data_IF_985797910517
#
_entry.id   IF_985797910517
#
_cell.length_a   1.000
_cell.length_b   1.000
_cell.length_c   1.000
_cell.angle_alpha   90.00
_cell.angle_beta   90.00
_cell.angle_gamma   90.00
#
_symmetry.space_group_name_H-M   'P 1'
#
loop_
_entity.id
_entity.type
_entity.pdbx_description
1 polymer ?
#
# COMPACT_ATOMS: atom_id res chain seq x y z
N UNK A 1 15.20 10.62 4.57
CA UNK A 1 14.08 11.44 5.54
C UNK A 1 13.53 10.98 6.21
N UNK A 2 13.87 11.42 7.41
CA UNK A 2 12.67 11.11 8.63
C UNK A 2 11.43 11.49 8.81
N UNK A 3 10.85 11.70 7.83
CA UNK A 3 9.42 12.42 8.15
C UNK A 3 8.67 12.46 9.58
N UNK A 4 9.52 12.79 10.67
CA UNK A 4 8.85 13.10 11.94
C UNK A 4 7.21 13.27 11.77
N UNK A 5 6.88 12.20 11.75
CA UNK A 5 5.18 12.50 12.22
C UNK A 5 5.10 12.73 13.35
N UNK A 6 4.52 14.23 13.60
CA UNK A 6 4.17 14.50 15.33
C UNK A 6 2.90 13.84 15.20
N UNK A 7 3.23 13.16 16.90
CA UNK A 7 1.88 11.78 16.63
C UNK A 7 0.32 12.45 17.47
N UNK A 8 0.14 13.69 17.16
CA UNK A 8 -1.32 14.10 16.67
C UNK A 8 -1.91 14.23 15.27
N UNK A 9 -0.92 14.20 14.77
CA UNK A 9 -1.53 13.94 13.06
C UNK A 9 -2.03 12.54 13.00
N UNK A 10 -1.34 11.36 13.60
CA UNK A 10 -1.62 10.02 12.98
C UNK A 10 -3.02 10.06 13.99
N UNK A 11 -3.30 10.87 15.31
CA UNK A 11 -4.19 10.11 15.77
C UNK A 11 -5.25 10.92 15.53
N UNK A 12 -5.26 12.84 14.95
CA UNK A 12 -6.47 13.00 14.26
C UNK A 12 -7.15 12.50 13.20
N UNK A 13 -6.38 11.84 12.35
CA UNK A 13 -6.59 11.32 11.53
C UNK A 13 -7.33 10.13 11.41
N UNK A 14 -7.63 9.04 12.61
CA UNK A 14 -8.56 8.23 12.92
C UNK A 14 -9.89 8.59 14.07
N UNK A 15 -9.75 10.31 14.53
CA UNK A 15 -11.01 10.52 14.81
C UNK A 15 -12.09 10.41 14.72
N UNK A 16 -12.53 10.89 13.50
CA UNK A 16 -13.09 11.53 12.33
C UNK A 16 -14.11 10.65 11.48
N UNK A 17 -14.35 8.86 11.92
CA UNK A 17 -15.10 8.31 11.15
C UNK A 17 -15.26 8.57 9.76
N UNK A 18 -14.40 9.39 9.01
CA UNK A 18 -14.25 9.44 7.82
C UNK A 18 -13.61 9.64 6.93
N UNK A 19 -12.50 8.34 7.27
CA UNK A 19 -11.22 8.53 6.65
C UNK A 19 -11.69 7.58 5.83
N UNK A 20 -11.55 8.23 4.49
CA UNK A 20 -11.93 7.51 3.21
C UNK A 20 -10.36 6.88 2.26
N UNK A 21 -9.50 7.85 3.28
CA UNK A 21 -8.13 6.99 2.59
C UNK A 21 -7.08 6.63 3.14
N UNK A 22 -6.73 5.69 3.18
CA UNK A 22 -5.57 5.02 3.28
C UNK A 22 -4.40 5.30 4.07
N UNK A 23 -3.80 6.39 2.89
CA UNK A 23 -2.49 7.17 3.36
C UNK A 23 -3.01 8.72 3.57
N UNK A 24 -3.04 9.07 4.53
CA UNK A 24 -2.03 9.90 5.41
C UNK A 24 -1.68 8.88 6.42
N UNK A 25 -1.30 8.00 6.48
CA UNK A 25 -0.67 7.30 7.36
C UNK A 25 0.91 7.69 7.41
N UNK A 26 1.16 8.34 8.83
CA UNK A 26 3.06 8.64 8.81
C UNK A 26 3.76 7.46 8.75
N UNK A 27 5.26 7.57 8.45
CA UNK A 27 6.44 6.49 8.01
C UNK A 27 5.61 5.21 9.43
N UNK A 28 5.73 5.95 10.63
CA UNK A 28 5.68 5.27 11.72
C UNK A 28 4.27 4.08 11.25
N UNK A 29 3.02 4.32 11.14
CA UNK A 29 2.05 4.41 10.71
C UNK A 29 2.13 3.00 9.55
N UNK A 30 2.99 3.71 8.72
CA UNK A 30 2.58 2.52 7.29
C UNK A 30 3.60 1.44 8.05
N UNK A 31 4.55 1.35 8.62
CA UNK A 31 5.39 0.40 9.09
C UNK A 31 4.46 -0.35 10.16
N UNK A 32 4.02 -0.28 11.27
CA UNK A 32 2.75 -1.29 11.79
C UNK A 32 1.48 -1.49 11.18
N UNK A 33 1.16 -1.09 10.15
CA UNK A 33 0.23 -1.45 9.09
C UNK A 33 0.50 -2.57 8.31
N UNK A 34 2.11 -2.57 8.13
CA UNK A 34 2.89 -3.70 7.30
C UNK A 34 2.95 -4.60 8.60
N UNK A 35 3.61 -4.31 9.73
CA UNK A 35 3.79 -5.79 10.39
C UNK A 35 2.25 -5.86 10.55
N UNK A 36 1.46 -5.40 10.83
CA UNK A 36 -0.25 -5.79 10.92
C UNK A 36 -0.79 -6.79 9.74
N UNK A 37 -0.25 -6.69 8.54
CA UNK A 37 -0.86 -7.55 7.04
C UNK A 37 0.01 -8.80 6.66
N UNK A 38 1.36 -8.65 7.30
CA UNK A 38 2.67 -9.49 7.63
C UNK A 38 2.27 -10.49 8.40
N UNK A 39 1.44 -10.79 9.74
CA UNK A 39 0.79 -11.38 10.53
C UNK A 39 -0.65 -11.57 9.84
N UNK A 40 -1.02 -11.21 8.94
CA UNK A 40 -2.29 -11.81 8.29
C UNK A 40 -1.95 -12.52 6.71
N UNK A 41 -0.96 -12.92 6.76
CA UNK A 41 -0.46 -12.70 5.30
C UNK A 41 -1.06 -12.21 3.81
N UNK A 42 -0.94 -11.01 4.03
CA UNK A 42 -1.50 -10.28 2.86
C UNK A 42 -0.67 -8.88 2.89
N UNK A 43 0.58 -9.25 2.98
CA UNK A 43 1.28 -8.22 2.79
C UNK A 43 1.65 -7.32 1.47
N UNK A 44 1.22 -8.31 0.33
CA UNK A 44 1.58 -8.21 -0.80
C UNK A 44 0.62 -6.91 -1.33
N UNK A 45 -0.71 -6.74 -0.35
CA UNK A 45 -1.03 -5.42 -1.48
C UNK A 45 -0.55 -4.43 -0.80
N UNK A 46 -0.13 -4.16 0.10
CA UNK A 46 0.87 -3.11 0.46
C UNK A 46 1.95 -2.84 0.07
N UNK A 47 2.60 -3.78 -0.35
CA UNK A 47 3.63 -3.87 -1.12
C UNK A 47 3.64 -3.55 -2.83
N UNK A 48 2.69 -4.02 -3.28
CA UNK A 48 2.21 -3.78 -4.44
C UNK A 48 2.01 -2.55 -4.61
N UNK A 49 1.47 -1.82 -3.69
CA UNK A 49 0.97 -0.55 -4.10
C UNK A 49 1.76 0.71 -3.61
N UNK A 50 2.53 0.60 -2.84
CA UNK A 50 3.87 1.12 -2.46
C UNK A 50 4.87 1.15 -3.81
N UNK A 51 4.84 0.06 -4.39
CA UNK A 51 5.83 -0.23 -5.98
C UNK A 51 5.15 0.34 -7.34
N UNK A 52 4.28 0.80 -7.05
CA UNK A 52 2.98 1.32 -7.96
C UNK A 52 3.24 2.84 -7.85
N UNK A 53 3.34 3.54 -6.50
CA UNK A 53 3.82 5.07 -6.25
C UNK A 53 5.44 4.73 -6.35
N UNK A 54 6.60 4.34 -6.43
CA UNK A 54 7.76 4.16 -6.73
C UNK A 54 7.28 4.06 -8.59
N UNK A 55 6.66 3.33 -9.34
CA UNK A 55 6.90 3.61 -10.89
C UNK A 55 6.23 4.62 -11.06
N UNK A 56 5.40 5.31 -10.94
CA UNK A 56 4.68 7.11 -11.42
C UNK A 56 6.01 7.97 -10.93
N UNK A 57 7.18 7.53 -10.80
CA UNK A 57 8.26 8.59 -10.62
C UNK A 57 8.78 8.35 -11.42
N UNK A 58 8.89 7.60 -12.16
CA UNK A 58 9.82 6.64 -12.90
C UNK A 58 10.08 7.94 -14.61
N UNK A 59 11.01 8.33 -15.02
CA UNK A 59 10.76 9.33 -16.17
C UNK A 59 11.33 8.73 -17.34
N UNK A 60 12.44 8.04 -17.27
CA UNK A 60 13.06 6.78 -18.51
C UNK A 60 11.89 6.35 -18.41
N UNK A 61 11.71 6.08 -20.03
CA UNK A 61 11.20 4.98 -21.11
C UNK A 61 11.32 3.36 -20.62
N UNK A 62 13.06 3.60 -20.44
CA UNK A 62 13.51 2.03 -20.23
C UNK A 62 13.66 1.71 -19.12
N UNK A 63 13.74 2.61 -17.83
CA UNK A 63 14.09 2.03 -16.85
C UNK A 63 12.23 1.94 -16.42
N UNK A 64 10.95 2.44 -16.79
CA UNK A 64 9.62 2.34 -16.47
C UNK A 64 9.61 0.87 -17.06
N UNK A 65 10.23 0.94 -18.43
CA UNK A 65 9.94 -0.75 -18.81
C UNK A 65 10.33 -1.95 -18.17
N UNK A 66 11.43 -1.51 -17.48
CA UNK A 66 12.69 -2.86 -16.41
C UNK A 66 11.78 -2.68 -15.29
N UNK A 67 11.42 -1.95 -14.76
CA UNK A 67 10.04 -1.39 -13.65
C UNK A 67 9.20 -2.49 -13.42
N UNK A 68 8.30 -2.28 -14.89
CA UNK A 68 6.99 -3.06 -15.11
C UNK A 68 7.04 -4.50 -15.14
N UNK A 69 7.81 -5.06 -15.91
CA UNK A 69 8.21 -6.26 -15.89
C UNK A 69 8.71 -6.71 -14.89
N UNK A 70 9.44 -6.43 -13.27
CA UNK A 70 9.93 -6.40 -12.21
C UNK A 70 7.94 -6.54 -11.70
N UNK A 71 7.37 -5.91 -11.53
CA UNK A 71 6.18 -5.55 -10.93
C UNK A 71 5.19 -6.66 -11.13
N UNK A 72 5.11 -6.47 -12.87
CA UNK A 72 4.18 -7.50 -13.25
C UNK A 72 4.76 -9.12 -12.42
N UNK A 73 5.98 -9.66 -12.55
CA UNK A 73 6.83 -11.06 -12.05
C UNK A 73 6.67 -11.27 -10.60
N UNK A 74 6.44 -10.12 -9.79
CA UNK A 74 6.57 -10.15 -8.64
C UNK A 74 5.09 -10.06 -8.07
N UNK A 75 4.06 -9.24 -8.76
CA UNK A 75 2.67 -8.95 -8.17
C UNK A 75 1.18 -9.54 -9.25
N UNK A 76 1.72 -9.63 -10.46
CA UNK A 76 0.24 -9.98 -10.97
C UNK A 76 0.47 -10.73 -11.94
N UNK A 77 1.07 -11.50 -12.42
CA UNK A 77 1.29 -12.91 -13.53
C UNK A 77 0.79 -13.60 -12.55
N UNK A 78 0.00 -14.91 -13.08
CA UNK A 78 -0.74 -16.20 -12.43
C UNK A 78 0.28 -16.85 -11.54
N UNK A 79 0.49 -17.15 -10.64
CA UNK A 79 1.69 -17.77 -9.65
C UNK A 79 2.61 -17.13 -9.28
N UNK A 80 2.73 -15.40 -8.94
CA UNK A 80 3.74 -14.35 -8.97
C UNK A 80 4.32 -14.94 -7.32
N UNK A 81 5.04 -14.41 -6.88
CA UNK A 81 5.46 -14.55 -5.43
C UNK A 81 4.95 -14.40 -4.31
N UNK A 82 4.61 -12.46 -4.90
CA UNK A 82 3.52 -12.25 -4.23
C UNK A 82 2.11 -11.45 -4.60
N UNK A 83 1.66 -12.93 -5.17
CA UNK A 83 0.03 -12.32 -6.52
C UNK A 83 -0.22 -11.69 -5.49
N UNK A 84 -1.01 -10.61 -6.30
CA UNK A 84 -2.15 -9.33 -5.97
C UNK A 84 -3.72 -10.49 -6.33
N UNK A 85 -4.90 -10.40 -5.64
CA UNK A 85 -5.95 -10.87 -5.94
C UNK A 85 -6.77 -9.40 -7.11
N UNK A 86 -6.29 -9.80 -8.50
CA UNK A 86 -7.16 -8.70 -9.51
C UNK A 86 -7.53 -9.97 -10.28
N UNK A 87 -8.62 -9.14 -11.40
CA UNK A 87 -9.82 -10.00 -12.39
C UNK A 87 -8.84 -9.87 -13.66
N UNK A 88 -8.79 -11.20 -13.93
CA UNK A 88 -8.30 -11.63 -15.21
C UNK A 88 -8.26 -10.24 -16.23
N UNK A 89 -9.18 -9.63 -16.48
CA UNK A 89 -9.37 -8.55 -17.57
C UNK A 89 -8.28 -7.64 -17.26
N UNK A 90 -8.50 -6.83 -16.16
CA UNK A 90 -7.28 -6.28 -15.62
C UNK A 90 -5.74 -6.62 -15.44
N UNK A 91 -5.61 -8.13 -15.53
CA UNK A 91 -4.52 -8.65 -15.57
C UNK A 91 -3.89 -8.48 -17.26
N UNK A 92 -4.74 -9.24 -17.99
CA UNK A 92 -4.78 -8.98 -19.50
C UNK A 92 -4.20 -7.39 -19.93
N UNK A 93 -4.84 -6.55 -19.60
CA UNK A 93 -4.30 -5.33 -20.01
C UNK A 93 -3.01 -5.09 -19.70
N UNK A 94 -2.60 -5.11 -18.22
CA UNK A 94 -1.53 -4.66 -18.24
C UNK A 94 0.06 -5.52 -18.75
N UNK A 95 -0.47 -6.94 -18.86
CA UNK A 95 0.60 -7.72 -19.97
C UNK A 95 0.64 -7.51 -21.14
N UNK A 96 -0.73 -6.96 -21.93
CA UNK A 96 -0.15 -6.22 -23.36
C UNK A 96 0.49 -5.08 -23.23
N UNK A 97 0.65 -4.41 -22.37
CA UNK A 97 1.21 -2.82 -22.43
C UNK A 97 2.88 -3.10 -21.52
N UNK A 98 3.12 -4.40 -21.24
CA UNK A 98 4.46 -4.19 -20.49
C UNK A 98 5.48 -3.72 -21.86
N UNK A 99 5.16 -3.94 -23.00
CA UNK A 99 5.97 -3.73 -24.01
C UNK A 99 6.33 -2.26 -23.84
N UNK A 100 5.77 -1.71 -24.14
CA UNK A 100 5.43 -0.06 -23.95
C UNK A 100 4.75 0.52 -22.50
N UNK A 101 5.07 0.48 -21.58
CA UNK A 101 4.15 0.54 -20.40
C UNK A 101 4.09 2.17 -20.27
N UNK A 102 3.00 2.93 -20.50
CA UNK A 102 2.93 3.87 -19.81
C UNK A 102 3.12 4.43 -18.57
N UNK A 103 2.86 5.62 -18.09
CA UNK A 103 3.48 5.94 -16.44
C UNK A 103 1.51 5.50 -15.73
N UNK A 104 0.68 5.33 -16.12
CA UNK A 104 -0.53 4.97 -15.73
C UNK A 104 -0.47 2.80 -16.12
N UNK A 105 0.73 2.72 -16.74
CA UNK A 105 0.08 1.06 -16.45
C UNK A 105 -0.50 0.37 -15.56
N UNK A 106 -0.14 0.45 -14.07
CA UNK A 106 -1.01 0.29 -13.12
C UNK A 106 -1.95 0.73 -12.62
N UNK A 107 -2.85 1.69 -12.74
CA UNK A 107 -3.28 2.51 -12.29
C UNK A 107 -4.33 1.61 -11.89
N UNK A 108 -5.27 0.82 -12.53
CA UNK A 108 -6.43 0.48 -12.72
C UNK A 108 -6.44 -0.89 -11.20
N UNK A 109 -5.44 -1.94 -11.78
CA UNK A 109 -4.84 -2.37 -10.47
C UNK A 109 -4.54 -2.03 -8.83
N UNK A 110 -3.79 -0.71 -9.14
CA UNK A 110 -3.34 -0.11 -7.59
C UNK A 110 -4.76 0.37 -7.15
N UNK A 111 -5.80 0.91 -8.16
CA UNK A 111 -7.08 1.69 -7.41
C UNK A 111 -7.40 0.23 -6.84
N UNK A 112 -7.93 -0.54 -7.73
CA UNK A 112 -8.61 -2.13 -6.92
C UNK A 112 -8.19 -2.57 -5.37
N UNK A 113 -6.46 -2.70 -5.96
CA UNK A 113 -5.67 -2.89 -4.31
C UNK A 113 -5.84 -2.17 -3.53
N UNK A 114 -6.22 -0.86 -3.84
CA UNK A 114 -6.05 0.31 -2.91
C UNK A 114 -7.38 0.11 -1.63
N UNK A 115 -8.71 -0.33 -2.82
CA UNK A 115 -9.87 -0.45 -1.96
C UNK A 115 -10.10 -1.98 -0.99
N UNK A 116 -9.35 -2.90 -1.85
CA UNK A 116 -9.58 -4.15 -0.60
C UNK A 116 -8.81 -3.65 0.72
N UNK A 117 -7.59 -2.91 0.45
CA UNK A 117 -7.23 -2.65 2.04
C UNK A 117 -8.17 -1.50 2.84
N UNK A 118 -8.43 -0.28 2.15
CA UNK A 118 -9.51 0.08 2.71
C UNK A 118 -10.91 -0.43 3.37
N UNK A 119 -11.45 -1.29 2.44
CA UNK A 119 -12.47 -1.79 2.86
C UNK A 119 -12.57 -2.97 3.79
N UNK A 120 -11.49 -3.56 3.92
CA UNK A 120 -11.26 -5.16 4.25
C UNK A 120 -10.49 -4.94 5.49
N UNK A 121 -8.80 -4.61 4.53
CA UNK A 121 -7.52 -4.93 5.78
C UNK A 121 -7.45 -3.62 7.08
N UNK A 122 -7.63 -2.48 6.40
CA UNK A 122 -7.74 -1.40 7.24
C UNK A 122 -8.67 -1.07 8.76
N UNK A 123 -9.75 -1.26 7.85
CA UNK A 123 -10.95 -1.13 9.51
C UNK A 123 -10.71 -2.45 10.50
N UNK A 124 -9.75 -3.32 10.05
CA UNK A 124 -9.19 -5.01 10.51
C UNK A 124 -8.17 -4.18 11.61
N UNK A 125 -7.38 -3.94 10.87
CA UNK A 125 -6.09 -3.42 11.56
C UNK A 125 -6.10 -2.14 12.81
N UNK A 126 -7.69 -1.38 12.74
CA UNK A 126 -7.84 -0.28 13.51
C UNK A 126 -8.28 -0.90 14.61
N UNK A 127 -8.71 -2.16 14.71
CA UNK A 127 -9.28 -2.76 15.86
C UNK A 127 -8.48 -3.85 16.69
N UNK A 128 -6.68 -4.16 15.29
CA UNK A 128 -6.35 -4.84 15.71
C UNK A 128 -5.25 -4.28 17.70
N UNK A 129 -4.51 -5.12 17.91
CA UNK A 129 -4.21 -4.85 19.38
C UNK A 129 -2.78 -4.27 19.26
N UNK A 130 -1.87 -4.59 17.98
CA UNK A 130 -0.75 -3.91 17.02
C UNK A 130 -1.13 -2.51 17.22
N UNK A 131 -1.95 -1.85 16.59
CA UNK A 131 -2.48 -0.63 16.23
C UNK A 131 -2.99 0.02 17.95
N UNK A 132 -3.96 -0.69 18.71
CA UNK A 132 -4.07 -0.25 19.89
C UNK A 132 -2.79 0.08 20.84
N UNK A 133 -1.87 -0.65 20.83
CA UNK A 133 -0.01 -0.77 21.39
C UNK A 133 0.32 0.53 20.63
N UNK A 134 0.35 0.96 19.49
CA UNK A 134 1.02 2.14 18.98
C UNK A 134 0.38 3.65 19.43
N UNK A 135 -1.03 3.38 19.41
CA UNK A 135 -1.84 4.63 20.18
C UNK A 135 -1.41 4.36 21.78
N UNK A 136 -1.43 3.66 22.40
CA UNK A 136 -0.83 3.58 23.76
C UNK A 136 0.53 4.67 24.02
N UNK A 137 1.56 4.15 22.88
CA UNK A 137 2.84 4.41 23.30
C UNK A 137 2.53 5.99 22.33
N UNK A 138 1.88 6.43 21.79
CA UNK A 138 2.01 7.63 21.39
C UNK A 138 1.49 9.00 22.31
N UNK A 139 0.31 8.35 23.32
CA UNK A 139 -0.62 9.12 24.32
C UNK A 139 0.76 9.29 25.67
N UNK A 140 1.11 7.81 25.88
CA UNK A 140 2.30 7.95 26.57
C UNK A 140 3.30 9.09 26.35
N UNK A 141 3.70 9.18 25.42
CA UNK A 141 5.03 9.91 24.89
C UNK A 141 4.43 12.00 24.83
N UNK A 142 3.10 11.94 25.15
CA UNK A 142 2.58 13.29 24.84
C UNK A 142 2.21 13.74 26.19
N UNK A 143 2.30 13.05 27.15
CA UNK A 143 1.52 12.97 28.83
C UNK A 143 2.94 13.24 29.80
N UNK A 144 4.58 12.98 29.04
CA UNK A 144 5.73 12.93 29.71
C UNK A 144 6.25 14.73 29.31
#
# INVERSE_FOLDING_TARGET
MVLRCTSLDCLKLNSGGLQKHLFPLCAAGQLVFEEFLRSEYSEENLLFWLACENYKTIARETERVTAAKRIYAEFVQVDATRQINIDCVTREEISETLSQPGPNCFDRAQKLIYGLMENDCYPRFLKSEIYQALLEYQLSRTLS
#
